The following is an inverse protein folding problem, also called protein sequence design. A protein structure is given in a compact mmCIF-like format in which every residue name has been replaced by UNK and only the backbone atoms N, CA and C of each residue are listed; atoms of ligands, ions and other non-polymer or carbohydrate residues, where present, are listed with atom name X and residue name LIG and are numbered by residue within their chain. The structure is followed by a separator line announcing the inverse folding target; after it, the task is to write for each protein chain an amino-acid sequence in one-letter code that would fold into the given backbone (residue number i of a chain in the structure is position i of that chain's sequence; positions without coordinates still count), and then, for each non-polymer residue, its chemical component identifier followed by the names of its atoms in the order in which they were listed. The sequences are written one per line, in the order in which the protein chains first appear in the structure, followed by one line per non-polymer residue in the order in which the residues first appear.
data_IF_858378998395
#
_entry.id   IF_858378998395
#
_cell.length_a   1.000
_cell.length_b   1.000
_cell.length_c   1.000
_cell.angle_alpha   90.00
_cell.angle_beta   90.00
_cell.angle_gamma   90.00
#
_symmetry.space_group_name_H-M   'P 1'
#
loop_
_entity.id
_entity.type
_entity.pdbx_description
1 polymer ?
#
# COMPACT_ATOMS: atom_id res chain seq x y z
N UNK A 1 -27.15 1.52 1.59
CA UNK A 1 -25.93 2.04 0.98
C UNK A 1 -25.06 2.52 2.41
N UNK A 2 -24.18 1.24 2.42
CA UNK A 2 -23.51 1.96 3.86
C UNK A 2 -22.33 2.86 3.50
N UNK A 3 -22.37 4.65 3.71
CA UNK A 3 -21.42 5.54 3.49
C UNK A 3 -20.25 5.56 4.36
N UNK A 4 -19.40 6.44 3.83
CA UNK A 4 -18.10 6.65 4.64
C UNK A 4 -18.20 8.54 4.65
N UNK A 5 -18.25 8.94 4.98
CA UNK A 5 -18.24 10.69 5.55
C UNK A 5 -16.87 11.33 5.23
N UNK A 6 -15.97 10.13 5.08
CA UNK A 6 -14.37 10.43 5.03
C UNK A 6 -13.94 9.79 3.45
N UNK A 7 -12.27 10.32 3.63
CA UNK A 7 -11.65 10.02 2.08
C UNK A 7 -11.29 8.40 2.14
N UNK A 8 -11.33 8.10 1.14
CA UNK A 8 -11.37 6.64 0.31
C UNK A 8 -9.81 7.12 -0.44
N UNK A 9 -9.19 6.96 -0.59
CA UNK A 9 -7.30 6.79 -1.06
C UNK A 9 -7.70 5.73 -1.92
N UNK A 10 -7.61 4.51 -2.25
CA UNK A 10 -7.72 3.57 -2.46
C UNK A 10 -8.48 2.35 -2.73
N UNK A 11 -9.12 1.75 -3.79
CA UNK A 11 -9.90 0.84 -3.88
C UNK A 11 -9.64 -0.47 -5.80
N UNK A 12 -9.48 -1.53 -4.76
CA UNK A 12 -8.75 -2.59 -5.53
C UNK A 12 -9.44 -3.44 -5.62
N UNK A 13 -9.15 -4.57 -6.63
CA UNK A 13 -9.52 -6.12 -6.46
C UNK A 13 -9.22 -7.02 -6.48
N UNK A 14 -8.90 -8.29 -5.58
CA UNK A 14 -8.19 -9.43 -5.58
C UNK A 14 -8.15 -9.95 -6.24
N UNK A 15 -6.86 -9.95 -7.49
CA UNK A 15 -7.40 -10.57 -8.85
C UNK A 15 -6.78 -11.56 -8.70
N UNK A 16 -6.61 -12.51 -7.75
CA UNK A 16 -7.09 -13.84 -7.68
C UNK A 16 -8.39 -14.38 -7.14
N UNK A 17 -9.53 -13.34 -7.04
CA UNK A 17 -10.51 -13.42 -6.76
C UNK A 17 -11.53 -12.07 -6.61
N UNK A 18 -11.87 -11.72 -7.93
CA UNK A 18 -12.50 -11.10 -7.74
C UNK A 18 -14.04 -10.32 -7.25
N UNK A 19 -14.51 -11.43 -6.71
CA UNK A 19 -15.58 -11.29 -5.63
C UNK A 19 -14.93 -10.29 -4.46
N UNK A 20 -13.69 -10.24 -3.86
CA UNK A 20 -12.88 -8.92 -3.04
C UNK A 20 -12.52 -8.14 -3.74
N UNK A 21 -13.18 -7.01 -3.22
CA UNK A 21 -12.67 -5.63 -2.81
C UNK A 21 -12.15 -5.25 -1.27
N UNK A 22 -10.86 -4.21 -1.81
CA UNK A 22 -10.71 -3.59 -0.40
C UNK A 22 -10.78 -2.06 -1.04
N UNK A 23 -10.81 -1.18 0.44
CA UNK A 23 -11.26 0.27 0.30
C UNK A 23 -10.41 0.53 1.74
N UNK A 24 -9.64 1.50 1.21
CA UNK A 24 -8.69 1.87 2.63
C UNK A 24 -8.69 3.78 2.42
N UNK A 25 -8.73 4.26 3.65
CA UNK A 25 -8.56 5.93 3.73
C UNK A 25 -8.64 6.47 4.80
N UNK A 26 -9.07 7.58 5.18
CA UNK A 26 -8.79 8.39 6.34
C UNK A 26 -10.20 7.41 7.42
N UNK A 27 -8.84 6.97 8.25
CA UNK A 27 -9.49 6.41 9.48
C UNK A 27 -10.14 4.78 9.14
N UNK A 28 -9.89 4.13 8.15
CA UNK A 28 -10.32 2.76 7.42
C UNK A 28 -9.57 2.03 6.86
N UNK A 29 -9.81 0.77 6.62
CA UNK A 29 -9.83 -0.18 5.89
C UNK A 29 -11.00 -1.40 5.82
N UNK A 30 -11.70 -1.32 4.57
CA UNK A 30 -12.50 -1.94 4.61
C UNK A 30 -13.11 -3.34 3.74
N UNK A 31 -13.18 -4.43 3.44
CA UNK A 31 -13.05 -5.49 2.97
C UNK A 31 -14.43 -5.72 2.56
N UNK A 32 -14.55 -5.83 1.34
CA UNK A 32 -15.78 -5.84 0.46
C UNK A 32 -16.00 -7.33 0.21
N UNK A 33 -17.25 -7.69 0.19
CA UNK A 33 -17.15 -9.37 -0.46
C UNK A 33 -18.70 -8.99 -1.90
N UNK A 34 -18.39 -9.44 -2.77
CA UNK A 34 -19.37 -9.09 -3.79
C UNK A 34 -20.17 -11.12 -3.96
N UNK A 35 -21.53 -11.03 -3.37
CA UNK A 35 -22.18 -12.24 -4.17
C UNK A 35 -23.33 -12.17 -4.23
N UNK A 36 -23.69 -12.44 -5.71
CA UNK A 36 -25.39 -12.48 -5.79
C UNK A 36 -25.56 -11.11 -6.18
N UNK A 37 -24.81 -10.33 -6.80
CA UNK A 37 -25.18 -8.78 -7.07
C UNK A 37 -24.72 -8.22 -6.26
N UNK A 38 -24.73 -8.18 -4.34
CA UNK A 38 -24.60 -7.18 -3.40
C UNK A 38 -23.30 -7.45 -2.57
N UNK A 39 -23.01 -6.66 -2.06
CA UNK A 39 -21.35 -5.74 -1.62
C UNK A 39 -21.78 -6.00 -0.34
N UNK A 40 -21.38 -7.13 0.53
CA UNK A 40 -21.33 -6.92 2.04
C UNK A 40 -20.01 -6.53 2.30
N UNK A 41 -20.09 -5.55 3.74
CA UNK A 41 -18.88 -4.91 3.95
C UNK A 41 -18.42 -5.45 5.28
N UNK A 42 -17.06 -5.87 5.97
CA UNK A 42 -16.70 -5.80 6.70
C UNK A 42 -15.56 -4.61 7.01
N UNK A 43 -15.57 -4.43 8.50
CA UNK A 43 -14.28 -3.77 8.76
C UNK A 43 -13.23 -4.10 9.41
N UNK A 44 -11.93 -3.72 9.19
CA UNK A 44 -10.33 -4.12 9.54
C UNK A 44 -11.00 -3.86 10.94
N UNK A 45 -10.73 -5.15 11.85
CA UNK A 45 -10.28 -4.69 13.18
C UNK A 45 -8.78 -5.02 13.88
N UNK A 46 -8.49 -3.34 14.37
CA UNK A 46 -7.16 -2.95 14.23
C UNK A 46 -6.86 -3.55 16.13
N UNK A 47 -7.32 -3.93 16.85
CA UNK A 47 -7.25 -4.76 17.97
C UNK A 47 -6.30 -3.84 19.42
N UNK A 48 -5.38 -4.35 19.49
CA UNK A 48 -4.22 -3.75 20.29
C UNK A 48 -3.46 -2.55 19.69
N UNK A 49 -3.79 -3.06 18.53
CA UNK A 49 -3.09 -1.63 17.78
C UNK A 49 -3.35 -0.21 17.49
N UNK A 50 -2.58 0.72 17.61
CA UNK A 50 -3.22 2.25 17.74
C UNK A 50 -3.70 2.22 16.63
N UNK A 51 -4.81 2.54 16.20
CA UNK A 51 -5.38 3.16 15.16
C UNK A 51 -4.71 4.65 14.15
N UNK A 52 -4.21 4.09 12.95
CA UNK A 52 -3.59 5.52 12.53
C UNK A 52 -4.84 6.01 11.67
N UNK A 53 -4.46 7.59 11.63
CA UNK A 53 -5.25 8.22 10.87
C UNK A 53 -5.35 8.64 9.60
N UNK A 54 -4.68 7.59 8.75
CA UNK A 54 -4.95 7.00 7.78
C UNK A 54 -4.58 6.53 7.22
N UNK A 55 -5.49 4.97 6.41
CA UNK A 55 -4.69 4.03 5.71
C UNK A 55 -3.96 4.56 4.11
N UNK A 56 -3.02 4.70 3.79
CA UNK A 56 -2.39 5.45 2.38
C UNK A 56 -2.57 4.93 1.11
N UNK A 57 -2.39 3.25 1.34
CA UNK A 57 -1.92 2.17 0.29
C UNK A 57 -2.47 1.01 0.91
N UNK A 58 -2.85 -0.03 -0.29
CA UNK A 58 -2.55 -1.19 0.08
C UNK A 58 -2.35 -2.48 -1.10
N UNK A 59 -1.80 -3.51 -0.92
CA UNK A 59 -1.73 -4.38 -2.28
C UNK A 59 -2.02 -5.78 -1.28
N UNK A 60 -2.44 -6.62 -1.82
CA UNK A 60 -2.66 -8.09 -1.75
C UNK A 60 -0.99 -8.98 -1.99
N UNK A 61 -0.72 -9.76 -0.83
CA UNK A 61 0.27 -10.83 -0.80
C UNK A 61 0.14 -11.62 -1.50
N UNK A 62 1.48 -12.35 -2.29
CA UNK A 62 1.20 -13.97 -2.85
C UNK A 62 0.15 -14.83 -1.98
N UNK A 63 0.22 -14.86 -0.63
CA UNK A 63 -0.62 -15.59 0.42
C UNK A 63 -2.21 -14.94 -0.20
N UNK A 64 -2.40 -13.50 -0.58
CA UNK A 64 -4.19 -13.21 -0.12
C UNK A 64 -4.16 -13.00 1.13
N UNK A 65 -3.03 -12.26 1.96
CA UNK A 65 -3.00 -11.52 2.88
C UNK A 65 -3.07 -9.67 2.49
N UNK A 66 -3.93 -8.68 3.02
CA UNK A 66 -3.77 -7.83 2.83
C UNK A 66 -2.67 -7.28 3.61
N UNK A 67 -1.61 -6.29 2.47
CA UNK A 67 -0.62 -5.36 3.12
C UNK A 67 -0.95 -4.30 3.06
N UNK A 68 -0.96 -3.16 4.38
CA UNK A 68 -1.26 -1.58 4.37
C UNK A 68 -0.23 -1.18 4.84
N UNK A 69 -0.08 0.03 3.79
CA UNK A 69 1.17 0.88 4.87
C UNK A 69 -0.29 2.33 5.33
N UNK A 70 0.56 2.74 6.46
CA UNK A 70 -0.48 3.89 7.26
C UNK A 70 0.44 4.93 7.59
N UNK A 71 -0.65 5.87 8.41
CA UNK A 71 0.12 7.68 8.76
C UNK A 71 0.94 7.84 9.49
N UNK A 72 1.59 6.69 10.23
CA UNK A 72 2.81 6.37 11.22
C UNK A 72 3.65 5.52 11.01
N UNK A 73 4.14 5.08 9.19
CA UNK A 73 4.91 4.30 8.98
C UNK A 73 5.22 2.66 9.69
N UNK A 74 3.97 2.50 9.70
CA UNK A 74 3.66 0.89 9.40
C UNK A 74 3.20 0.42 7.82
N UNK A 75 3.94 -1.01 8.34
CA UNK A 75 3.04 -2.03 7.23
C UNK A 75 2.09 -2.79 8.22
N UNK A 76 0.87 -3.12 8.01
CA UNK A 76 -0.02 -3.93 8.80
C UNK A 76 -0.43 -4.92 7.63
N UNK A 77 0.15 -6.23 8.24
CA UNK A 77 -0.73 -8.03 7.75
C UNK A 77 -2.07 -8.28 8.12
N UNK A 78 -3.41 -8.11 7.34
CA UNK A 78 -4.14 -8.03 7.94
C UNK A 78 -4.78 -9.80 7.72
N UNK A 79 -4.96 -10.55 8.66
CA UNK A 79 -5.23 -11.51 8.37
C UNK A 79 -6.79 -12.19 8.44
N UNK A 80 -6.94 -13.53 8.08
CA UNK A 80 -8.44 -13.75 8.81
C UNK A 80 -8.28 -14.85 10.44
N UNK A 81 -8.59 -14.24 11.23
CA UNK A 81 -8.79 -14.56 12.69
C UNK A 81 -9.77 -15.23 12.67
N UNK A 82 -9.75 -16.49 13.25
CA UNK A 82 -10.56 -17.42 13.51
C UNK A 82 -11.60 -16.44 14.80
N UNK A 83 -12.90 -16.22 14.54
CA UNK A 83 -13.47 -15.55 15.69
C UNK A 83 -13.29 -16.07 16.98
N UNK A 84 -12.74 -15.49 18.34
CA UNK A 84 -12.84 -16.56 19.36
C UNK A 84 -14.24 -17.06 20.06
N UNK A 85 -14.35 -17.88 19.72
CA UNK A 85 -15.58 -18.80 19.80
C UNK A 85 -16.36 -18.42 20.93
N UNK A 86 -15.37 -18.09 22.17
CA UNK A 86 -15.40 -18.11 23.06
C UNK A 86 -15.93 -16.44 24.26
N UNK A 87 -15.98 -15.30 23.35
CA UNK A 87 -16.24 -14.23 23.16
C UNK A 87 -17.76 -13.98 21.80
N UNK A 88 -18.23 -14.84 20.80
CA UNK A 88 -18.42 -14.51 20.11
C UNK A 88 -19.68 -15.54 19.71
N UNK A 89 -19.84 -16.55 20.41
CA UNK A 89 -21.02 -17.48 20.63
C UNK A 89 -20.90 -18.27 19.13
N UNK A 90 -21.59 -19.28 19.14
CA UNK A 90 -22.07 -20.22 17.85
C UNK A 90 -22.75 -19.04 16.98
N UNK A 91 -21.86 -19.24 15.48
CA UNK A 91 -22.51 -18.69 14.76
C UNK A 91 -21.47 -17.23 14.21
N UNK A 92 -20.05 -17.09 14.98
CA UNK A 92 -18.99 -16.10 15.24
C UNK A 92 -18.79 -15.98 13.64
N UNK A 93 -19.11 -15.05 12.76
CA UNK A 93 -18.11 -14.33 11.59
C UNK A 93 -16.45 -14.36 11.76
N UNK A 94 -16.33 -14.72 10.39
CA UNK A 94 -14.92 -14.77 10.08
C UNK A 94 -14.44 -13.48 9.91
N UNK A 95 -13.48 -12.48 10.72
CA UNK A 95 -13.11 -11.43 10.70
C UNK A 95 -11.75 -11.38 10.10
N UNK A 96 -11.03 -9.61 9.95
CA UNK A 96 -10.11 -9.28 9.43
C UNK A 96 -9.03 -8.58 10.21
N UNK A 97 -8.32 -9.35 11.14
CA UNK A 97 -7.52 -8.38 12.13
C UNK A 97 -6.35 -8.30 11.71
N UNK A 98 -5.40 -7.16 12.28
CA UNK A 98 -3.78 -7.30 12.04
C UNK A 98 -2.80 -8.39 12.82
N UNK A 99 -2.60 -9.27 11.97
CA UNK A 99 -1.91 -10.31 12.16
C UNK A 99 -0.46 -9.96 13.20
N UNK A 100 0.76 -9.26 12.08
CA UNK A 100 1.51 -8.52 11.71
C UNK A 100 1.08 -7.05 11.78
N UNK A 101 2.57 -6.01 12.51
CA UNK A 101 2.43 -5.14 12.42
C UNK A 101 4.32 -4.76 11.92
N UNK A 102 4.90 -4.35 11.42
CA UNK A 102 6.37 -3.69 10.94
C UNK A 102 6.36 -2.65 10.78
N UNK A 103 7.51 -1.53 11.73
CA UNK A 103 8.00 -0.20 11.55
C UNK A 103 8.79 -0.09 10.48
N UNK A 104 8.33 0.49 9.13
CA UNK A 104 8.68 0.74 8.06
C UNK A 104 9.87 1.92 7.77
N UNK A 105 8.58 3.12 7.80
CA UNK A 105 8.77 4.58 7.73
C UNK A 105 9.07 5.68 8.98
N UNK A 106 9.74 6.24 8.83
CA UNK A 106 9.46 7.46 9.84
C UNK A 106 8.36 8.12 9.58
N UNK A 107 7.41 8.46 8.78
CA UNK A 107 6.27 9.24 8.78
C UNK A 107 5.43 8.19 7.79
N UNK A 108 4.34 8.59 6.86
CA UNK A 108 3.49 7.55 5.63
C UNK A 108 3.84 7.00 5.33
N UNK A 109 3.47 5.40 5.12
CA UNK A 109 4.10 4.74 4.04
C UNK A 109 3.15 4.97 2.79
N UNK A 110 3.61 5.92 2.08
CA UNK A 110 2.49 6.06 0.68
C UNK A 110 1.95 5.20 -0.74
N UNK A 111 3.19 4.39 -0.61
CA UNK A 111 2.98 3.48 -1.84
C UNK A 111 3.70 2.09 -1.37
N UNK A 112 3.11 0.98 -1.61
CA UNK A 112 3.76 -0.21 -1.75
C UNK A 112 3.49 -0.89 -3.25
N UNK A 113 4.61 -1.26 -3.49
CA UNK A 113 4.92 -2.40 -4.74
C UNK A 113 5.00 -3.97 -4.39
N UNK A 114 4.08 -4.51 -5.33
CA UNK A 114 4.41 -6.23 -4.63
C UNK A 114 5.43 -6.67 -5.85
N UNK A 115 6.19 -7.43 -5.51
CA UNK A 115 7.74 -8.17 -6.21
C UNK A 115 7.43 -9.43 -6.78
N UNK A 116 7.73 -9.85 -7.66
CA UNK A 116 8.36 -11.43 -8.15
C UNK A 116 8.59 -11.97 -7.16
N UNK A 117 8.40 -12.85 -6.82
CA UNK A 117 8.29 -13.72 -5.73
C UNK A 117 8.08 -13.49 -4.18
N UNK A 118 7.52 -12.15 -4.32
CA UNK A 118 6.03 -12.18 -2.77
C UNK A 118 7.09 -11.02 -2.15
N UNK A 119 7.85 -10.35 -2.80
CA UNK A 119 8.57 -9.46 -1.78
C UNK A 119 8.29 -8.76 -2.31
N UNK A 120 8.35 -7.27 -1.66
CA UNK A 120 7.36 -5.85 -1.82
C UNK A 120 8.48 -4.75 -1.37
N UNK A 121 8.33 -3.75 -2.16
CA UNK A 121 8.84 -2.10 -2.44
C UNK A 121 7.74 -1.43 -1.06
N UNK A 122 8.44 -0.66 -0.60
CA UNK A 122 7.69 0.36 0.19
C UNK A 122 8.25 2.05 0.05
N UNK A 123 7.40 2.92 -0.23
CA UNK A 123 7.44 4.24 -0.09
C UNK A 123 7.51 5.07 0.78
N UNK A 124 8.43 5.84 1.76
CA UNK A 124 8.80 6.52 2.91
C UNK A 124 8.36 8.27 2.56
N UNK A 125 7.52 8.31 3.39
CA UNK A 125 6.79 10.03 3.68
C UNK A 125 8.12 10.86 3.68
N UNK A 126 8.20 10.83 5.66
CA UNK A 126 9.18 11.79 5.58
C UNK A 126 10.58 11.59 5.62
N UNK A 127 10.81 10.20 5.41
CA UNK A 127 12.38 9.56 5.78
C UNK A 127 12.86 9.57 4.00
N UNK A 128 11.79 9.71 3.12
CA UNK A 128 12.16 9.79 1.80
C UNK A 128 12.71 8.12 1.06
N UNK A 129 12.79 7.20 1.81
CA UNK A 129 13.36 5.97 1.90
C UNK A 129 12.49 5.52 0.93
N UNK A 130 13.29 4.75 -0.16
CA UNK A 130 12.43 3.16 -0.33
C UNK A 130 13.18 2.08 -0.61
N UNK A 131 12.18 0.83 0.35
CA UNK A 131 12.81 -0.10 1.10
C UNK A 131 12.13 -1.38 0.65
N UNK A 132 12.99 -2.22 -0.17
CA UNK A 132 12.97 -3.59 -0.34
C UNK A 132 12.75 -4.60 0.52
N UNK A 133 11.99 -5.50 0.77
CA UNK A 133 11.37 -6.61 1.62
C UNK A 133 11.34 -7.78 1.12
N UNK A 134 11.94 -8.49 1.83
CA UNK A 134 11.49 -10.21 1.87
C UNK A 134 9.74 -10.41 1.80
N UNK A 135 9.85 -11.65 1.18
CA UNK A 135 8.15 -11.96 1.72
C UNK A 135 7.79 -12.16 2.64
N UNK A 136 8.88 -12.69 3.57
CA UNK A 136 8.34 -12.24 5.52
C UNK A 136 8.58 -11.09 6.05
N UNK A 137 8.60 -9.70 5.20
CA UNK A 137 8.99 -8.43 5.32
C UNK A 137 10.10 -8.20 6.58
N UNK A 138 11.24 -9.13 6.28
CA UNK A 138 12.51 -8.24 6.62
C UNK A 138 12.98 -7.33 5.52
N UNK A 139 13.68 -6.29 6.16
CA UNK A 139 13.99 -5.28 5.17
C UNK A 139 15.91 -6.14 4.60
N UNK A 140 15.61 -5.72 3.21
CA UNK A 140 16.61 -6.01 2.78
C UNK A 140 17.98 -5.33 2.17
N UNK A 141 17.33 -4.16 1.92
CA UNK A 141 17.84 -3.16 1.01
C UNK A 141 16.96 -1.89 1.07
N UNK A 142 17.55 -0.98 1.49
CA UNK A 142 17.30 0.91 1.31
C UNK A 142 17.79 1.06 0.55
N UNK A 143 17.65 2.46 -0.13
CA UNK A 143 17.66 3.97 -0.96
C UNK A 143 16.99 5.61 -0.59
N UNK A 144 17.49 6.37 0.10
CA UNK A 144 16.90 7.22 0.09
C UNK A 144 17.11 8.10 -1.13
N UNK A 145 15.99 9.16 -1.73
CA UNK A 145 15.32 9.88 -2.62
C UNK A 145 16.34 11.58 -2.21
N UNK A 146 16.81 12.01 -2.81
CA UNK A 146 17.71 13.09 -3.08
C UNK A 146 16.38 14.32 -2.40
N UNK A 147 16.91 15.12 -1.39
CA UNK A 147 15.86 16.10 -0.78
C UNK A 147 14.74 17.07 -1.67
N UNK A 148 16.34 17.56 -2.63
CA UNK A 148 15.48 18.41 -4.25
C UNK A 148 14.36 18.04 -4.49
N UNK A 149 13.87 16.50 -4.38
CA UNK A 149 13.00 15.62 -4.88
C UNK A 149 11.53 15.44 -4.24
N UNK A 150 12.07 15.24 -2.72
CA UNK A 150 10.61 15.88 -1.78
C UNK A 150 10.43 14.08 -1.59
N UNK A 151 9.32 13.64 -0.95
CA UNK A 151 8.58 12.36 -0.29
C UNK A 151 8.77 11.10 -1.74
N UNK A 152 8.70 9.76 -1.54
CA UNK A 152 8.05 8.87 -2.49
C UNK A 152 6.80 8.94 -2.00
N UNK A 153 6.06 8.61 -3.58
CA UNK A 153 4.28 9.21 -3.56
C UNK A 153 3.79 7.88 -4.28
N UNK A 154 4.73 7.03 -5.56
CA UNK A 154 4.64 6.09 -5.76
C UNK A 154 5.85 5.17 -6.32
N UNK A 155 5.82 3.91 -6.56
CA UNK A 155 7.00 3.34 -7.02
C UNK A 155 6.25 2.34 -8.24
N UNK A 156 7.13 1.80 -9.33
CA UNK A 156 6.59 1.30 -10.12
C UNK A 156 7.89 -0.01 -10.30
N UNK A 157 7.90 -1.35 -9.91
CA UNK A 157 8.87 -1.90 -10.79
C UNK A 157 9.24 -2.52 -12.42
N UNK A 158 10.11 -2.35 -12.59
CA UNK A 158 10.15 -1.88 -14.43
C UNK A 158 10.95 -3.70 -14.73
N UNK A 159 11.76 -4.28 -14.33
CA UNK A 159 12.19 -5.34 -14.59
C UNK A 159 12.44 -6.10 -13.23
N UNK A 160 12.45 -5.91 -11.78
CA UNK A 160 13.08 -6.29 -10.77
C UNK A 160 14.42 -5.76 -10.26
N UNK A 161 15.08 -5.18 -10.82
CA UNK A 161 16.09 -4.27 -10.58
C UNK A 161 16.10 -2.74 -10.85
N UNK A 162 15.52 -2.40 -11.86
CA UNK A 162 15.11 -0.88 -12.14
C UNK A 162 13.82 -0.23 -11.34
N UNK A 163 13.29 0.53 -10.83
CA UNK A 163 12.45 1.04 -10.65
C UNK A 163 12.20 2.79 -10.85
N UNK A 164 11.02 2.53 -11.02
CA UNK A 164 10.42 3.90 -12.21
C UNK A 164 9.86 4.90 -10.22
N UNK A 165 10.12 6.14 -10.01
CA UNK A 165 9.82 6.59 -8.56
C UNK A 165 8.97 7.84 -8.83
N UNK A 166 7.32 7.76 -8.46
CA UNK A 166 6.98 9.43 -8.41
C UNK A 166 7.27 10.01 -7.31
N UNK A 167 7.54 10.91 -7.34
CA UNK A 167 7.63 12.14 -6.26
C UNK A 167 6.62 13.26 -6.00
N UNK A 168 6.56 13.77 -4.73
CA UNK A 168 5.88 15.24 -4.00
C UNK A 168 5.85 15.98 -4.90
N UNK A 169 7.34 16.53 -5.66
CA UNK A 169 7.70 17.62 -5.85
C UNK A 169 7.92 17.31 -7.46
N UNK A 170 6.72 16.66 -8.12
CA UNK A 170 6.34 16.21 -9.36
C UNK A 170 7.66 15.93 -10.21
N UNK A 171 8.50 15.39 -9.68
CA UNK A 171 9.43 14.33 -10.68
C UNK A 171 9.11 12.59 -10.65
N UNK A 172 9.57 12.66 -11.75
CA UNK A 172 9.46 10.75 -11.60
C UNK A 172 11.41 10.79 -12.03
N UNK A 173 11.43 9.55 -11.03
CA UNK A 173 12.97 9.50 -10.99
C UNK A 173 13.01 7.71 -11.88
N UNK A 174 14.39 7.43 -12.29
CA UNK A 174 14.72 6.52 -12.73
C UNK A 174 15.91 5.77 -12.24
N UNK A 175 15.88 4.41 -11.77
CA UNK A 175 17.21 4.31 -10.95
C UNK A 175 17.44 2.79 -10.04
N UNK A 176 18.29 2.20 -9.88
CA UNK A 176 18.60 0.91 -9.23
C UNK A 176 18.92 1.71 -7.45
N UNK A 177 18.71 0.38 -6.81
CA UNK A 177 19.11 0.68 -5.09
C UNK A 177 21.03 0.70 -5.08
N UNK A 178 21.98 0.30 -6.42
CA UNK A 178 23.01 0.59 -5.80
C UNK A 178 23.45 1.92 -6.82
N UNK A 179 22.79 2.29 -8.08
CA UNK A 179 23.48 3.71 -8.40
C UNK A 179 22.72 4.37 -7.98
N UNK A 180 21.45 4.47 -7.04
CA UNK A 180 20.57 5.72 -6.97
C UNK A 180 19.41 5.90 -8.20
N UNK A 181 19.18 7.06 -7.82
CA UNK A 181 17.67 7.76 -8.29
C UNK A 181 17.91 9.26 -9.30
N UNK A 182 17.60 9.16 -10.50
CA UNK A 182 18.11 10.22 -11.09
C UNK A 182 16.47 10.56 -11.93
N UNK A 183 16.41 11.94 -12.20
CA UNK A 183 15.23 12.24 -12.86
C UNK A 183 15.05 12.32 -14.49
N UNK A 184 13.87 11.49 -14.42
CA UNK A 184 14.20 11.15 -16.25
C UNK A 184 12.62 12.68 -16.81
N UNK A 185 11.85 12.85 -15.54
CA UNK A 185 11.14 14.57 -16.20
C UNK A 185 10.84 14.73 -14.27
N UNK A 186 10.51 16.17 -15.12
CA UNK A 186 10.53 17.22 -13.36
C UNK A 186 9.28 18.27 -13.93
N UNK A 187 8.46 18.01 -13.46
CA UNK A 187 7.52 19.00 -14.33
C UNK A 187 7.40 20.53 -13.00
N UNK A 188 7.78 21.54 -13.60
CA UNK A 188 7.53 22.72 -12.95
C UNK A 188 6.29 23.46 -12.53
N UNK A 189 5.33 23.09 -13.31
CA UNK A 189 3.93 23.87 -13.54
C UNK A 189 2.69 22.69 -12.81
N UNK A 190 2.05 23.55 -12.56
CA UNK A 190 1.09 23.15 -11.62
C UNK A 190 -0.14 22.08 -12.16
N UNK A 191 -0.45 21.62 -13.30
CA UNK A 191 -1.48 21.20 -13.80
C UNK A 191 -1.69 19.55 -14.05
N UNK A 192 0.05 19.19 -13.76
CA UNK A 192 -0.61 17.12 -13.86
C UNK A 192 0.84 16.82 -12.63
N UNK A 193 -0.10 16.10 -12.12
CA UNK A 193 0.68 15.70 -10.80
C UNK A 193 1.06 13.76 -11.14
N UNK A 194 2.82 14.56 -11.11
CA UNK A 194 3.24 12.89 -11.27
C UNK A 194 2.55 11.72 -11.37
N UNK A 195 1.78 11.42 -10.26
CA UNK A 195 1.03 10.16 -10.48
C UNK A 195 0.29 9.57 -11.66
N UNK A 196 -0.28 10.49 -12.23
CA UNK A 196 -1.20 10.35 -13.35
C UNK A 196 -0.38 10.04 -14.41
N UNK A 197 0.34 10.99 -14.67
CA UNK A 197 1.77 10.90 -15.67
C UNK A 197 2.39 9.46 -15.72
N UNK A 198 3.16 8.60 -14.50
CA UNK A 198 3.28 7.15 -13.92
C UNK A 198 2.32 6.42 -14.61
N UNK A 199 1.41 6.71 -14.47
CA UNK A 199 0.02 5.59 -14.71
C UNK A 199 0.03 5.74 -15.98
N UNK A 200 -0.11 6.40 -16.97
CA UNK A 200 0.02 6.52 -18.09
C UNK A 200 1.54 5.90 -19.05
N UNK A 201 2.40 6.16 -18.21
CA UNK A 201 4.04 5.62 -19.04
C UNK A 201 3.95 3.87 -18.45
N UNK A 202 3.35 3.84 -17.65
CA UNK A 202 2.77 2.22 -17.47
C UNK A 202 2.10 1.45 -18.25
N UNK A 203 0.96 2.30 -18.87
CA UNK A 203 0.10 1.71 -19.89
C UNK A 203 1.35 1.35 -21.16
N UNK A 204 2.27 2.23 -21.57
CA UNK A 204 2.82 1.78 -22.55
C UNK A 204 4.13 0.61 -22.83
N UNK A 205 4.40 0.87 -21.17
CA UNK A 205 5.36 -0.70 -21.26
C UNK A 205 4.79 -1.87 -20.65
N UNK A 206 3.48 -2.25 -20.97
CA UNK A 206 2.68 -3.10 -21.22
C UNK A 206 2.35 -3.63 -22.58
#
# INVERSE_FOLDING_TARGET
MVNTNEAVFAVEFNLSDSSNIITCGKSHVYFWTLSAGQFTKKQGIFGKHKKPKFIQCFVFSLTGDVLTGDSEGNILTWGKSAADVKTLGKGAKETLQIIRQTRAHEGSVFTLCTLQGGGLLSGGGKDRKIIRWSADLAPERECEIPENYGAVRTIADVDGEELLVGTTRNAILRGTFSDGFVAIVQVLLHHATSVQLMKQQLKVLK
#
